data_IF_622861271396
#
_entry.id   IF_622861271396
#
_cell.length_a   1.000
_cell.length_b   1.000
_cell.length_c   1.000
_cell.angle_alpha   90.00
_cell.angle_beta   90.00
_cell.angle_gamma   90.00
#
_symmetry.space_group_name_H-M   'P 1'
#
loop_
_entity.id
_entity.type
_entity.pdbx_description
1 polymer ?
#
# COMPACT_ATOMS: atom_id res chain seq x y z
N UNK A 1 45.92 -7.47 3.34
CA UNK A 1 44.30 -7.49 2.51
C UNK A 1 43.88 -6.89 2.73
N UNK A 2 43.11 -5.76 2.56
CA UNK A 2 41.97 -4.16 2.57
C UNK A 2 41.11 -4.92 2.09
N UNK A 3 39.89 -4.59 3.05
CA UNK A 3 38.32 -5.01 2.83
C UNK A 3 37.79 -3.56 3.29
N UNK A 4 37.16 -3.05 2.03
CA UNK A 4 36.54 -1.51 1.74
C UNK A 4 35.41 -1.66 2.37
N UNK A 5 34.65 -2.68 3.75
CA UNK A 5 33.22 -2.46 4.32
C UNK A 5 32.64 -1.34 3.89
N UNK A 6 32.97 -0.16 3.63
CA UNK A 6 32.53 1.12 3.41
C UNK A 6 32.00 1.73 1.96
N UNK A 7 32.35 0.84 1.05
CA UNK A 7 32.47 1.31 -0.15
C UNK A 7 31.14 0.58 -0.86
N UNK A 8 30.45 1.01 -1.20
CA UNK A 8 29.16 1.40 -2.30
C UNK A 8 29.10 -0.33 -3.06
N UNK A 9 30.38 -0.10 -3.35
CA UNK A 9 30.14 -1.76 -3.98
C UNK A 9 30.53 -2.69 -3.93
N UNK A 10 31.18 -2.44 -2.04
CA UNK A 10 31.68 -3.83 -1.46
C UNK A 10 30.56 -4.78 -1.18
N UNK A 11 30.41 -5.95 -1.69
CA UNK A 11 29.17 -7.27 -1.71
C UNK A 11 29.75 -8.24 -0.44
N UNK A 12 30.83 -8.56 -0.02
CA UNK A 12 32.00 -9.43 0.66
C UNK A 12 31.56 -10.67 0.32
N UNK A 13 30.60 -11.53 0.06
CA UNK A 13 30.38 -12.41 -0.34
C UNK A 13 30.46 -13.36 -1.89
N UNK A 14 30.53 -12.41 -2.89
CA UNK A 14 30.91 -12.44 -4.18
C UNK A 14 31.74 -11.29 -4.25
N UNK A 15 32.51 -11.01 -5.99
CA UNK A 15 33.25 -10.67 -6.49
C UNK A 15 32.27 -8.89 -6.99
N UNK A 16 32.23 -7.70 -6.23
CA UNK A 16 31.51 -6.54 -6.57
C UNK A 16 31.72 -6.20 -8.35
N UNK A 17 30.82 -5.54 -8.96
CA UNK A 17 31.00 -4.94 -9.82
C UNK A 17 32.48 -5.02 -11.14
N UNK A 18 33.48 -4.50 -9.84
CA UNK A 18 34.68 -4.05 -10.77
C UNK A 18 35.39 -5.89 -10.47
N UNK A 19 35.11 -6.61 -10.05
CA UNK A 19 35.68 -8.25 -10.31
C UNK A 19 37.32 -8.07 -9.71
N UNK A 20 37.65 -6.86 -8.92
CA UNK A 20 38.79 -6.69 -8.36
C UNK A 20 39.21 -7.25 -6.71
N UNK A 21 40.47 -6.96 -5.99
CA UNK A 21 40.35 -6.88 -5.20
C UNK A 21 40.36 -5.47 -4.18
N UNK A 22 39.58 -5.24 -3.28
CA UNK A 22 40.20 -3.94 -2.53
C UNK A 22 41.35 -3.15 -2.33
N UNK A 23 42.03 -3.47 -2.54
CA UNK A 23 43.32 -3.47 -1.73
C UNK A 23 44.20 -2.61 -3.43
N UNK A 24 43.89 -2.47 -3.81
CA UNK A 24 44.65 -2.14 -5.16
C UNK A 24 43.18 -2.05 -6.19
N UNK A 25 41.64 -1.31 -6.10
CA UNK A 25 41.16 -1.04 -5.93
C UNK A 25 40.66 0.77 -6.52
N UNK A 26 41.15 1.08 -7.35
CA UNK A 26 40.70 2.51 -7.67
C UNK A 26 39.17 3.25 -7.47
N UNK A 27 38.25 2.07 -7.59
CA UNK A 27 36.98 2.76 -8.01
C UNK A 27 36.17 2.43 -6.77
N UNK A 28 36.90 2.84 -5.16
CA UNK A 28 36.21 2.87 -4.18
C UNK A 28 35.31 4.39 -4.04
N UNK A 29 33.99 3.88 -3.88
CA UNK A 29 33.20 4.64 -3.88
C UNK A 29 32.70 4.93 -2.42
N UNK A 30 32.75 5.64 -1.34
CA UNK A 30 31.77 5.97 -0.27
C UNK A 30 30.41 5.60 -0.07
N UNK A 31 29.72 4.30 0.44
CA UNK A 31 28.41 4.05 0.69
C UNK A 31 28.02 5.58 1.04
N UNK A 32 26.99 6.01 0.83
CA UNK A 32 25.71 7.36 1.31
C UNK A 32 25.35 6.84 2.67
N UNK A 33 24.59 7.81 3.28
CA UNK A 33 23.74 7.19 4.52
C UNK A 33 23.17 6.23 4.70
N UNK A 34 23.24 5.06 5.67
CA UNK A 34 22.78 3.96 5.90
C UNK A 34 21.41 4.42 6.85
N UNK A 35 20.17 3.97 5.62
CA UNK A 35 19.19 4.09 6.29
C UNK A 35 18.38 3.06 6.73
N UNK A 36 17.44 3.12 7.71
CA UNK A 36 16.75 1.38 7.62
C UNK A 36 15.57 2.29 7.89
N UNK A 37 14.43 1.25 7.13
CA UNK A 37 13.14 1.67 7.08
C UNK A 37 12.35 0.34 8.03
N UNK A 38 11.77 0.51 9.04
CA UNK A 38 10.77 -0.40 9.46
C UNK A 38 9.69 0.07 9.43
N UNK A 39 8.57 -0.54 8.47
CA UNK A 39 7.56 -1.07 8.30
C UNK A 39 7.07 -2.68 7.49
N UNK A 40 6.33 -2.80 8.51
CA UNK A 40 6.08 -3.96 8.89
C UNK A 40 4.66 -4.51 7.85
N UNK A 41 3.36 -4.26 8.53
CA UNK A 41 2.22 -3.95 7.94
C UNK A 41 1.41 -2.83 8.71
N UNK A 42 -0.36 -3.11 7.54
CA UNK A 42 -0.64 -3.71 6.65
C UNK A 42 0.26 -3.57 5.82
N UNK A 43 -0.47 -4.70 4.96
CA UNK A 43 -0.03 -4.45 3.22
C UNK A 43 0.11 -3.17 2.68
N UNK A 44 -1.25 -2.41 2.67
CA UNK A 44 -1.07 -1.28 1.80
C UNK A 44 -0.75 0.09 2.71
N UNK A 45 -0.81 -0.10 4.10
CA UNK A 45 0.19 0.55 4.43
C UNK A 45 2.03 0.56 4.07
N UNK A 46 2.73 -0.38 4.11
CA UNK A 46 3.58 -0.65 3.91
C UNK A 46 3.81 -0.22 2.01
N UNK A 47 2.95 -0.41 1.32
CA UNK A 47 3.02 0.50 -0.11
C UNK A 47 3.11 1.74 -0.03
N UNK A 48 1.89 2.33 0.62
CA UNK A 48 1.69 4.10 0.65
C UNK A 48 2.93 4.72 1.56
N UNK A 49 3.48 3.76 2.19
CA UNK A 49 4.73 4.39 3.13
C UNK A 49 6.11 4.87 2.03
N UNK A 50 5.64 3.74 0.62
CA UNK A 50 6.71 4.36 0.07
C UNK A 50 6.95 5.65 -0.61
N UNK A 51 5.88 6.24 -0.52
CA UNK A 51 5.97 7.88 -0.69
C UNK A 51 7.00 8.36 -0.25
N UNK A 52 7.21 8.11 1.03
CA UNK A 52 8.58 8.95 1.90
C UNK A 52 10.26 9.38 0.98
N UNK A 53 10.29 7.80 0.07
CA UNK A 53 11.14 7.45 -0.39
C UNK A 53 11.50 8.35 -1.51
N UNK A 54 11.21 9.36 -2.42
CA UNK A 54 11.52 10.49 -3.32
C UNK A 54 12.39 11.71 -2.05
N UNK A 55 11.40 11.74 -1.04
CA UNK A 55 11.54 12.58 -0.18
C UNK A 55 13.20 12.57 0.43
N UNK A 56 13.40 11.00 1.00
CA UNK A 56 14.48 10.70 1.77
C UNK A 56 15.60 10.62 0.70
N UNK A 57 15.30 10.52 -0.16
CA UNK A 57 16.21 10.88 -1.27
C UNK A 57 16.69 11.94 -1.76
N UNK A 58 15.71 12.80 -1.45
CA UNK A 58 15.97 14.78 -1.00
C UNK A 58 17.08 15.02 -0.08
N UNK A 59 16.48 14.44 0.84
CA UNK A 59 16.97 15.43 2.16
C UNK A 59 18.78 14.35 2.58
N UNK A 60 18.87 13.38 1.57
CA UNK A 60 20.28 11.99 1.89
C UNK A 60 20.28 11.38 0.75
N UNK A 61 20.89 12.41 -0.48
CA UNK A 61 21.47 12.33 -1.70
C UNK A 61 21.65 10.56 -1.45
N UNK A 62 21.53 9.53 -2.20
CA UNK A 62 22.98 8.80 -2.35
C UNK A 62 22.55 7.61 -1.15
N UNK A 63 21.52 7.72 -0.33
CA UNK A 63 21.26 6.82 0.94
C UNK A 63 21.35 6.08 0.25
N UNK A 64 21.80 4.46 1.50
CA UNK A 64 21.39 2.93 1.04
C UNK A 64 19.96 2.69 2.17
N UNK A 65 18.98 2.32 1.28
CA UNK A 65 18.07 2.07 2.34
C UNK A 65 18.04 0.67 2.07
N UNK A 66 17.99 0.35 3.65
CA UNK A 66 17.01 -1.34 3.82
C UNK A 66 15.96 -1.19 4.39
N UNK A 67 15.19 -1.82 3.92
CA UNK A 67 13.56 -2.00 4.28
C UNK A 67 13.28 -3.39 5.03
N UNK A 68 12.50 -2.89 6.42
CA UNK A 68 12.54 -4.00 7.15
C UNK A 68 11.15 -4.42 7.26
N UNK A 69 10.14 -5.48 6.50
CA UNK A 69 8.83 -6.05 6.40
C UNK A 69 8.42 -7.02 6.54
N UNK A 70 6.99 -7.12 6.94
CA UNK A 70 6.23 -8.88 6.52
C UNK A 70 7.04 -9.40 5.07
N UNK A 71 7.21 -11.02 5.44
CA UNK A 71 7.52 -11.33 4.23
C UNK A 71 6.63 -11.18 3.04
N UNK A 72 5.32 -10.93 3.19
CA UNK A 72 4.02 -11.11 2.35
C UNK A 72 3.88 -9.84 1.85
N UNK A 73 4.93 -8.85 2.54
CA UNK A 73 4.54 -7.14 1.72
C UNK A 73 5.84 -7.23 1.09
N UNK A 74 6.73 -7.77 1.16
CA UNK A 74 8.29 -8.07 0.48
C UNK A 74 8.03 -8.04 -1.48
N UNK A 75 7.04 -8.55 -1.46
CA UNK A 75 6.55 -8.06 -2.89
C UNK A 75 6.40 -6.99 -3.42
N UNK A 76 5.56 -5.77 -2.67
CA UNK A 76 4.80 -4.71 -3.00
C UNK A 76 6.80 -3.58 -3.11
N UNK A 77 7.79 -4.12 -2.49
CA UNK A 77 8.35 -3.34 -2.76
C UNK A 77 9.86 -3.72 -3.63
N UNK A 78 9.49 -4.97 -4.77
CA UNK A 78 10.34 -5.29 -5.91
C UNK A 78 10.54 -4.32 -6.75
N UNK A 79 11.55 -3.91 -6.86
CA UNK A 79 12.00 -3.32 -8.26
C UNK A 79 12.20 -1.77 -7.85
N UNK A 80 11.77 -1.28 -6.63
CA UNK A 80 11.56 -0.04 -6.32
C UNK A 80 13.17 0.37 -6.05
N UNK A 81 13.60 1.40 -7.00
CA UNK A 81 15.17 2.28 -7.08
C UNK A 81 15.55 2.78 -5.84
N UNK A 82 14.56 3.53 -5.10
CA UNK A 82 15.84 3.57 -4.06
C UNK A 82 15.99 2.81 -3.05
N UNK A 83 15.02 1.30 -3.06
CA UNK A 83 15.35 0.09 -1.94
C UNK A 83 16.56 -0.52 -2.23
N UNK A 84 17.49 -0.68 -1.87
CA UNK A 84 18.83 -1.57 -2.04
C UNK A 84 18.47 -2.68 -1.52
N UNK A 85 18.12 -3.02 -0.41
CA UNK A 85 17.91 -4.19 0.50
C UNK A 85 16.29 -4.67 1.12
N UNK A 86 15.87 -5.83 0.64
CA UNK A 86 14.59 -5.69 1.77
C UNK A 86 14.80 -6.98 2.64
N UNK A 87 14.36 -6.94 3.53
CA UNK A 87 14.85 -7.82 4.93
C UNK A 87 13.19 -8.06 5.26
N UNK A 88 13.04 -9.65 5.80
CA UNK A 88 12.24 -10.12 6.60
C UNK A 88 11.82 -9.86 7.67
N UNK A 89 10.36 -9.67 8.51
CA UNK A 89 10.67 -9.47 9.43
C UNK A 89 10.47 -10.78 10.23
N UNK A 90 11.89 -11.19 10.87
CA UNK A 90 11.64 -13.01 11.09
C UNK A 90 12.29 -13.21 12.25
N UNK A 91 12.28 -14.21 13.10
CA UNK A 91 13.73 -14.09 14.21
C UNK A 91 14.91 -14.02 13.56
N UNK A 92 15.47 -13.89 12.17
CA UNK A 92 16.60 -13.60 11.74
C UNK A 92 16.89 -12.12 11.79
N UNK A 93 16.02 -11.52 11.46
CA UNK A 93 16.10 -10.01 11.50
C UNK A 93 16.72 -9.26 12.06
N UNK A 94 16.85 -9.89 13.82
CA UNK A 94 18.03 -9.41 15.05
C UNK A 94 19.07 -9.56 14.92
N UNK A 95 19.29 -10.92 14.52
CA UNK A 95 20.93 -11.12 14.43
C UNK A 95 21.52 -10.45 13.09
N UNK A 96 20.77 -10.51 12.02
CA UNK A 96 21.62 -9.72 10.95
C UNK A 96 21.86 -7.99 10.84
N UNK A 97 20.72 -7.36 11.60
CA UNK A 97 20.69 -6.15 11.97
C UNK A 97 21.43 -5.44 12.90
N UNK A 98 21.57 -6.19 14.61
CA UNK A 98 22.20 -5.75 15.29
C UNK A 98 23.88 -5.52 15.15
N UNK A 99 24.13 -6.50 14.17
CA UNK A 99 26.15 -5.60 14.17
C UNK A 99 26.10 -4.47 13.22
N UNK A 100 24.81 -4.50 13.02
CA UNK A 100 25.00 -3.07 12.10
C UNK A 100 24.53 -1.58 12.13
N UNK A 101 25.14 -0.54 12.10
CA UNK A 101 25.13 1.00 12.46
C UNK A 101 24.37 1.47 11.25
N UNK A 102 23.33 2.70 11.47
CA UNK A 102 22.78 2.84 10.64
C UNK A 102 23.23 4.56 10.94
N UNK A 103 22.85 5.49 9.90
CA UNK A 103 22.53 6.94 10.29
C UNK A 103 21.22 7.23 10.87
N UNK A 104 19.81 6.72 10.04
CA UNK A 104 18.57 6.90 10.62
C UNK A 104 18.15 5.52 10.28
N UNK A 105 17.18 5.71 12.11
CA UNK A 105 16.17 4.59 11.70
C UNK A 105 15.11 5.49 11.74
N UNK A 106 13.98 4.93 10.33
CA UNK A 106 12.46 5.34 10.46
C UNK A 106 11.83 3.81 10.99
N UNK A 107 10.93 4.17 12.07
CA UNK A 107 9.77 3.32 12.34
C UNK A 107 8.65 3.95 12.52
N UNK A 108 7.43 3.22 11.88
CA UNK A 108 5.75 3.84 11.38
C UNK A 108 5.10 2.82 11.78
N UNK A 109 5.33 1.54 12.80
CA UNK A 109 4.47 0.71 13.56
C UNK A 109 4.43 1.19 14.58
N UNK A 110 3.19 0.96 15.64
CA UNK A 110 2.77 0.87 16.64
C UNK A 110 2.78 -0.86 17.29
N UNK A 111 2.98 -1.82 16.69
CA UNK A 111 2.92 -3.07 17.22
C UNK A 111 4.80 -3.05 18.32
N UNK A 112 4.98 -3.56 18.97
CA UNK A 112 5.85 -3.76 20.18
C UNK A 112 6.99 -4.43 19.77
N UNK A 113 6.60 -5.13 18.85
CA UNK A 113 7.96 -6.16 17.92
C UNK A 113 8.30 -4.92 17.04
N UNK A 114 8.13 -4.38 16.10
CA UNK A 114 8.75 -3.44 15.23
C UNK A 114 9.82 -2.23 15.93
N UNK A 115 8.35 -1.43 16.65
CA UNK A 115 8.56 -0.69 17.85
C UNK A 115 10.00 -0.88 18.58
N UNK A 116 9.68 -2.41 19.37
CA UNK A 116 11.02 -2.63 19.86
C UNK A 116 12.35 -2.33 19.08
N UNK A 117 12.38 -3.26 18.21
CA UNK A 117 13.70 -3.43 17.64
C UNK A 117 14.06 -2.31 17.29
N UNK A 118 13.19 -0.66 16.52
CA UNK A 118 14.05 0.37 16.32
C UNK A 118 14.61 0.42 17.68
N UNK A 119 13.87 0.73 18.48
CA UNK A 119 14.82 0.67 20.01
C UNK A 119 16.23 -0.17 19.92
N UNK A 120 16.48 -0.97 19.95
CA UNK A 120 17.65 -2.12 19.93
C UNK A 120 18.47 -1.64 19.06
N UNK A 121 18.33 -1.42 17.87
CA UNK A 121 19.17 -0.87 16.75
C UNK A 121 20.12 0.25 16.86
N UNK A 122 21.44 0.45 16.81
CA UNK A 122 22.47 0.90 16.57
C UNK A 122 22.08 2.20 15.51
N UNK A 123 21.79 3.50 15.71
CA UNK A 123 21.59 4.28 14.82
C UNK A 123 21.92 6.17 15.37
N UNK A 124 22.61 6.88 14.37
CA UNK A 124 22.84 8.16 14.92
C UNK A 124 21.37 8.79 15.48
N UNK A 125 20.07 8.66 14.38
CA UNK A 125 19.23 9.49 14.88
C UNK A 125 18.46 8.17 14.35
N UNK A 126 17.20 8.29 15.28
CA UNK A 126 15.76 7.51 15.33
C UNK A 126 14.79 8.01 15.00
N UNK A 127 13.51 8.01 14.19
CA UNK A 127 12.61 8.58 13.86
C UNK A 127 11.12 7.84 14.09
N UNK A 128 9.92 8.41 14.48
CA UNK A 128 8.52 7.81 14.15
C UNK A 128 8.17 7.14 15.74
N UNK A 129 8.26 5.75 15.26
CA UNK A 129 7.65 5.26 16.85
C UNK A 129 8.49 3.80 16.79
N UNK A 130 8.73 4.61 19.04
CA UNK A 130 9.47 3.76 19.58
C UNK A 130 8.82 2.49 20.54
N UNK A 131 9.02 1.97 21.38
CA UNK A 131 8.91 1.35 22.47
C UNK A 131 9.52 1.09 23.99
N UNK A 132 8.85 2.18 24.70
CA UNK A 132 9.29 2.27 26.07
C UNK A 132 10.05 1.08 26.94
N UNK A 133 10.40 1.65 28.00
CA UNK A 133 10.47 0.66 28.68
C UNK A 133 9.53 -0.12 29.54
N UNK A 134 8.34 0.14 29.29
CA UNK A 134 6.95 -0.03 29.58
C UNK A 134 6.88 -0.86 29.16
N UNK A 135 6.84 -1.21 27.60
CA UNK A 135 6.43 -2.09 26.53
C UNK A 135 5.09 -1.50 26.29
N UNK A 136 5.16 0.16 25.96
CA UNK A 136 4.02 0.51 25.12
C UNK A 136 5.00 1.63 24.20
N UNK A 137 4.03 1.85 22.98
CA UNK A 137 4.75 2.40 21.95
C UNK A 137 4.45 4.17 21.96
N UNK A 138 5.74 4.67 21.63
CA UNK A 138 5.48 6.49 22.23
C UNK A 138 6.62 7.01 20.82
N UNK A 139 6.19 8.02 20.70
CA UNK A 139 6.50 9.14 19.77
C UNK A 139 8.95 9.13 19.96
N UNK A 140 9.64 8.83 18.79
CA UNK A 140 10.87 9.15 19.17
C UNK A 140 11.15 10.25 19.12
N UNK A 141 10.57 11.30 18.73
CA UNK A 141 11.01 12.39 17.99
C UNK A 141 9.90 13.13 17.98
N UNK A 142 10.19 15.07 18.11
CA UNK A 142 8.69 16.02 18.25
C UNK A 142 8.10 15.67 17.15
N UNK A 143 8.46 15.62 16.12
CA UNK A 143 7.77 15.60 14.68
C UNK A 143 6.93 14.47 14.61
N UNK A 144 7.00 13.40 15.11
CA UNK A 144 5.91 11.87 15.09
C UNK A 144 5.37 12.02 16.21
N UNK A 145 5.17 13.07 17.74
CA UNK A 145 4.10 13.58 18.19
C UNK A 145 2.84 13.89 17.70
N UNK A 146 2.02 14.45 16.50
CA UNK A 146 1.03 14.60 15.71
C UNK A 146 0.60 13.49 15.44
N UNK A 147 1.27 12.70 14.45
CA UNK A 147 1.10 11.80 13.79
C UNK A 147 0.65 10.21 14.80
N UNK A 148 1.25 10.11 15.96
CA UNK A 148 1.44 9.37 16.80
C UNK A 148 -0.09 9.34 17.92
N UNK A 149 -0.33 11.03 18.06
CA UNK A 149 -1.70 11.22 19.21
C UNK A 149 -2.61 10.99 17.87
N UNK A 150 -3.09 11.34 16.79
CA UNK A 150 -3.85 10.50 15.75
C UNK A 150 -4.51 9.54 16.22
N UNK A 151 -3.58 8.37 17.05
CA UNK A 151 -4.34 6.81 17.52
C UNK A 151 -4.70 7.00 18.87
N UNK A 152 -4.55 7.96 19.72
CA UNK A 152 -4.93 8.24 20.85
C UNK A 152 -6.23 9.14 20.72
N UNK A 153 -6.75 9.74 19.63
CA UNK A 153 -7.84 10.64 19.76
C UNK A 153 -8.78 10.80 18.95
N UNK A 154 -9.98 10.10 18.73
CA UNK A 154 -10.58 10.35 17.58
C UNK A 154 -11.41 11.54 17.27
N UNK A 155 -11.36 12.61 17.99
CA UNK A 155 -11.46 13.62 17.52
C UNK A 155 -10.49 14.38 16.53
N UNK A 156 -9.22 13.73 17.47
CA UNK A 156 -7.62 14.60 16.27
C UNK A 156 -8.00 14.18 15.23
N UNK A 157 -8.40 12.75 15.25
CA UNK A 157 -8.16 12.09 13.53
C UNK A 157 -9.48 11.83 12.85
N UNK A 158 -10.53 12.48 13.40
CA UNK A 158 -11.84 12.27 12.55
C UNK A 158 -12.08 13.35 12.01
N UNK A 159 -11.93 14.25 13.27
CA UNK A 159 -12.75 15.47 12.98
C UNK A 159 -11.40 17.05 12.36
N UNK A 160 -10.39 16.81 13.34
CA UNK A 160 -9.01 17.99 12.69
C UNK A 160 -8.25 17.58 12.03
N UNK A 161 -8.08 16.49 12.06
CA UNK A 161 -7.25 16.43 10.86
C UNK A 161 -7.44 16.36 9.15
N UNK A 162 -6.89 17.02 8.66
CA UNK A 162 -6.97 17.24 7.43
C UNK A 162 -6.08 16.78 6.41
N UNK A 163 -5.00 16.36 6.92
CA UNK A 163 -3.98 15.77 6.38
C UNK A 163 -3.91 14.80 5.98
N UNK A 164 -3.10 13.76 4.97
CA UNK A 164 -3.12 12.44 3.71
C UNK A 164 -1.80 11.73 4.86
N UNK A 165 -2.18 10.25 4.67
CA UNK A 165 -0.80 9.43 5.73
C UNK A 165 0.30 9.96 5.19
N UNK A 166 0.26 10.31 3.47
CA UNK A 166 1.62 10.82 3.16
C UNK A 166 2.19 11.74 3.76
N UNK A 167 1.58 13.17 3.86
CA UNK A 167 1.90 14.25 4.52
C UNK A 167 2.53 13.90 5.99
N UNK A 168 1.15 13.28 6.86
CA UNK A 168 1.66 13.10 8.02
C UNK A 168 3.05 11.83 8.50
N UNK A 169 3.16 10.86 7.55
CA UNK A 169 4.37 10.23 7.65
C UNK A 169 5.54 10.77 7.33
N UNK A 170 5.78 11.71 6.04
CA UNK A 170 6.84 12.54 6.03
C UNK A 170 7.51 13.07 7.37
N UNK A 171 6.18 14.20 7.23
CA UNK A 171 5.94 15.21 8.84
C UNK A 171 6.74 14.26 10.03
N UNK A 172 6.15 13.09 10.03
CA UNK A 172 6.73 12.03 11.57
C UNK A 172 7.82 12.05 11.49
N UNK A 173 8.44 11.97 10.53
CA UNK A 173 10.10 11.51 10.36
C UNK A 173 10.93 12.88 10.05
N UNK A 174 10.36 13.60 10.12
CA UNK A 174 11.10 15.35 9.38
C UNK A 174 11.54 15.20 8.53
N UNK A 175 10.80 15.00 7.22
CA UNK A 175 11.07 14.87 5.88
C UNK A 175 9.78 15.98 5.15
N UNK A 176 10.23 16.95 4.25
CA UNK A 176 9.09 17.88 3.35
C UNK A 176 8.36 16.61 2.40
N UNK A 177 6.94 17.06 2.30
CA UNK A 177 6.27 16.15 1.66
C UNK A 177 5.90 17.02 0.77
N UNK A 178 6.50 17.11 -0.77
CA UNK A 178 6.27 17.74 -1.80
C UNK A 178 4.96 16.91 -2.84
N UNK A 179 4.02 16.05 -2.20
CA UNK A 179 2.98 15.95 -2.93
C UNK A 179 3.21 13.72 -3.22
N UNK A 180 4.49 13.52 -2.71
CA UNK A 180 5.01 12.30 -3.49
C UNK A 180 3.69 11.24 -3.36
N UNK A 181 3.70 10.29 -4.79
CA UNK A 181 2.57 9.87 -4.90
C UNK A 181 3.74 7.96 -3.97
N UNK A 182 2.37 7.28 -3.60
CA UNK A 182 3.14 5.70 -3.62
C UNK A 182 3.73 4.89 -4.57
N UNK A 183 4.89 4.28 -4.98
CA UNK A 183 5.42 3.82 -5.98
C UNK A 183 5.37 2.55 -5.81
N UNK A 184 4.86 1.27 -7.00
CA UNK A 184 4.55 0.06 -7.02
C UNK A 184 5.18 -0.34 -8.71
N UNK A 185 6.45 -0.70 -8.72
CA UNK A 185 6.76 -0.90 -9.83
C UNK A 185 6.47 -2.14 -10.48
N UNK A 186 6.21 -2.69 -11.58
CA UNK A 186 5.84 -4.15 -11.76
C UNK A 186 6.16 -4.06 -13.42
N UNK A 187 6.69 -5.50 -13.88
CA UNK A 187 7.74 -5.62 -15.09
C UNK A 187 6.34 -5.54 -16.24
N UNK A 188 7.02 -5.23 -17.32
CA UNK A 188 6.06 -5.97 -18.22
C UNK A 188 5.41 -7.03 -18.60
N UNK A 189 6.04 -8.10 -17.71
CA UNK A 189 5.84 -9.63 -17.73
C UNK A 189 4.73 -9.80 -16.83
N UNK A 190 4.59 -8.63 -15.67
CA UNK A 190 3.71 -9.04 -14.89
C UNK A 190 2.29 -8.01 -15.72
N UNK A 191 2.74 -7.01 -16.25
CA UNK A 191 1.63 -6.85 -16.96
C UNK A 191 0.78 -7.77 -17.90
N UNK A 192 1.37 -8.16 -18.22
CA UNK A 192 1.01 -9.30 -19.17
C UNK A 192 0.21 -10.01 -18.83
N UNK A 193 1.37 -10.64 -17.45
CA UNK A 193 0.50 -12.03 -16.76
C UNK A 193 -1.40 -11.53 -16.36
N UNK A 194 -1.57 -9.98 -16.00
CA UNK A 194 -2.54 -9.04 -16.03
C UNK A 194 -3.42 -9.34 -17.01
N UNK A 195 -3.47 -8.93 -18.23
CA UNK A 195 -3.54 -9.25 -19.92
C UNK A 195 -4.03 -10.18 -19.88
N UNK A 196 -3.44 -11.72 -19.32
CA UNK A 196 -3.63 -13.01 -19.54
C UNK A 196 -4.82 -13.67 -18.31
N UNK A 197 -4.82 -13.07 -17.46
CA UNK A 197 -5.85 -13.49 -16.54
C UNK A 197 -7.19 -12.98 -17.05
N UNK A 198 -7.10 -11.68 -17.84
CA UNK A 198 -8.70 -10.93 -18.26
C UNK A 198 -9.28 -11.95 -19.22
N UNK A 199 -7.83 -12.01 -20.08
CA UNK A 199 -8.37 -13.14 -21.30
C UNK A 199 -8.94 -14.30 -21.13
N UNK A 200 -8.39 -15.16 -20.23
CA UNK A 200 -8.89 -16.46 -19.37
C UNK A 200 -10.09 -16.27 -18.77
N UNK A 201 -10.39 -15.16 -18.47
CA UNK A 201 -11.65 -14.91 -17.70
C UNK A 201 -13.00 -14.31 -18.95
N UNK A 202 -12.49 -14.31 -20.43
CA UNK A 202 -13.33 -13.82 -21.17
C UNK A 202 -13.24 -12.15 -21.77
N UNK A 203 -12.37 -11.64 -21.54
CA UNK A 203 -11.75 -10.41 -22.20
C UNK A 203 -11.14 -10.34 -23.58
N UNK A 204 -11.91 -9.95 -24.07
CA UNK A 204 -11.85 -9.84 -25.75
C UNK A 204 -9.95 -8.56 -26.16
N UNK A 205 -9.79 -7.77 -25.09
CA UNK A 205 -8.59 -6.88 -25.30
C UNK A 205 -9.39 -5.21 -25.72
N UNK A 206 -10.63 -5.25 -26.07
CA UNK A 206 -10.62 -4.00 -26.52
C UNK A 206 -11.67 -3.37 -25.51
N UNK A 207 -12.26 -4.45 -25.00
CA UNK A 207 -13.55 -3.36 -23.78
C UNK A 207 -12.62 -2.72 -22.67
N UNK A 208 -13.13 -1.81 -22.37
CA UNK A 208 -12.89 -0.63 -21.05
C UNK A 208 -12.55 -2.07 -19.56
N UNK A 209 -12.06 -2.07 -19.32
CA UNK A 209 -11.99 -3.08 -17.51
C UNK A 209 -12.41 -2.28 -16.79
N UNK A 210 -13.68 -2.46 -16.29
CA UNK A 210 -14.23 -2.18 -14.80
C UNK A 210 -13.76 -3.31 -13.87
N UNK A 211 -13.08 -3.21 -12.53
CA UNK A 211 -12.30 -3.68 -11.44
C UNK A 211 -13.31 -3.29 -10.33
N UNK A 212 -13.95 -4.24 -9.88
CA UNK A 212 -14.86 -4.00 -8.51
C UNK A 212 -13.94 -5.21 -7.73
N UNK A 213 -13.33 -4.24 -6.70
CA UNK A 213 -12.81 -5.02 -5.85
C UNK A 213 -13.57 -5.60 -4.55
N UNK A 214 -14.19 -6.91 -4.08
CA UNK A 214 -14.53 -7.26 -3.50
C UNK A 214 -14.62 -7.42 -1.76
N UNK A 215 -13.07 -7.10 -1.95
CA UNK A 215 -12.26 -7.71 -0.34
C UNK A 215 -11.94 -6.78 0.39
N UNK A 216 -11.64 -6.39 1.76
CA UNK A 216 -10.91 -5.57 2.21
C UNK A 216 -9.98 -6.47 3.40
N UNK A 217 -9.60 -7.50 3.24
CA UNK A 217 -9.17 -8.39 4.08
C UNK A 217 -10.04 -8.94 5.58
N UNK A 218 -9.60 -9.83 6.19
CA UNK A 218 -10.11 -10.25 7.34
C UNK A 218 -10.18 -9.40 8.76
N UNK A 219 -9.50 -8.43 8.92
CA UNK A 219 -9.51 -7.95 9.80
C UNK A 219 -10.38 -6.75 9.93
N UNK A 220 -10.85 -6.24 8.66
CA UNK A 220 -11.52 -5.55 9.16
C UNK A 220 -12.96 -5.64 7.70
N UNK A 221 -13.56 -7.03 7.74
CA UNK A 221 -14.36 -7.05 7.13
C UNK A 221 -15.51 -6.11 7.08
N UNK A 222 -16.01 -5.18 7.58
CA UNK A 222 -17.03 -4.10 7.81
C UNK A 222 -16.74 -3.10 6.82
N UNK A 223 -15.17 -3.33 5.74
CA UNK A 223 -15.26 -2.14 5.01
C UNK A 223 -15.53 -3.06 3.43
N UNK A 224 -16.06 -4.01 3.82
CA UNK A 224 -16.38 -4.40 2.06
C UNK A 224 -18.01 -4.31 2.36
N UNK A 225 -18.46 -4.09 1.19
CA UNK A 225 -19.88 -4.20 0.70
C UNK A 225 -20.68 -5.76 0.82
N UNK A 226 -21.35 -5.32 0.74
CA UNK A 226 -22.52 -6.57 1.07
C UNK A 226 -22.54 -7.08 -0.44
N UNK A 227 -23.01 -8.54 -0.74
CA UNK A 227 -23.29 -8.99 -2.04
C UNK A 227 -24.21 -8.29 -2.93
N UNK A 228 -25.48 -8.26 -2.55
CA UNK A 228 -26.42 -7.55 -2.60
C UNK A 228 -26.06 -6.01 -3.77
N UNK A 229 -25.45 -4.98 -2.42
CA UNK A 229 -24.90 -3.93 -2.78
C UNK A 229 -23.93 -4.09 -3.76
N UNK A 230 -23.35 -5.06 -4.20
CA UNK A 230 -22.37 -4.93 -5.09
C UNK A 230 -23.27 -5.73 -6.38
N UNK A 231 -24.21 -6.18 -6.56
CA UNK A 231 -24.85 -6.78 -7.66
C UNK A 231 -25.86 -5.46 -8.13
N UNK A 232 -26.24 -4.59 -7.03
CA UNK A 232 -27.08 -3.34 -7.57
C UNK A 232 -25.98 -2.79 -8.43
N UNK A 233 -24.68 -2.60 -7.70
CA UNK A 233 -23.79 -1.71 -8.23
C UNK A 233 -23.32 -2.55 -9.82
N UNK A 234 -23.60 -3.12 -10.14
CA UNK A 234 -22.92 -3.85 -11.42
C UNK A 234 -24.25 -3.93 -12.27
N UNK A 235 -25.64 -3.62 -11.85
CA UNK A 235 -26.68 -3.40 -12.43
C UNK A 235 -26.86 -1.96 -12.89
N UNK A 236 -26.42 -0.61 -12.09
CA UNK A 236 -26.25 0.77 -12.46
C UNK A 236 -25.10 0.60 -13.17
N UNK A 237 -24.50 0.04 -13.07
CA UNK A 237 -23.09 0.30 -14.34
C UNK A 237 -23.51 -0.30 -15.90
N UNK A 238 -24.30 -1.39 -15.49
CA UNK A 238 -24.31 -1.73 -17.21
C UNK A 238 -25.04 -0.63 -18.24
N UNK A 239 -26.44 0.18 -17.90
CA UNK A 239 -26.60 1.28 -18.71
C UNK A 239 -25.72 2.04 -18.88
N UNK A 240 -24.80 2.62 -18.17
CA UNK A 240 -23.67 3.51 -18.42
C UNK A 240 -22.74 3.33 -18.98
N UNK A 241 -21.91 1.75 -18.86
CA UNK A 241 -20.86 1.38 -19.23
C UNK A 241 -21.35 0.13 -20.00
N UNK A 242 -22.00 -0.22 -21.38
CA UNK A 242 -22.58 -1.53 -21.63
C UNK A 242 -21.21 -2.24 -22.50
N UNK A 243 -20.48 -1.78 -22.69
CA UNK A 243 -19.55 -1.98 -23.29
C UNK A 243 -18.05 -2.46 -22.35
N UNK A 244 -18.23 -2.31 -21.25
CA UNK A 244 -17.49 -2.97 -19.98
C UNK A 244 -17.39 -3.92 -19.89
N UNK A 245 -15.89 -4.38 -19.54
CA UNK A 245 -15.54 -5.67 -18.90
C UNK A 245 -15.82 -5.53 -17.36
N UNK A 246 -16.49 -6.17 -16.70
CA UNK A 246 -16.47 -6.06 -15.34
C UNK A 246 -16.11 -7.26 -14.70
N UNK A 247 -14.51 -6.94 -13.51
CA UNK A 247 -13.86 -7.72 -13.06
C UNK A 247 -13.80 -7.86 -12.18
N UNK A 248 -14.64 -8.67 -11.54
CA UNK A 248 -14.04 -9.15 -9.61
C UNK A 248 -13.09 -9.52 -9.54
N UNK A 249 -12.35 -8.40 -8.56
CA UNK A 249 -11.20 -8.58 -7.91
C UNK A 249 -11.50 -9.29 -6.23
N UNK A 250 -10.24 -9.58 -5.99
CA UNK A 250 -10.23 -10.25 -4.86
C UNK A 250 -9.53 -10.85 -3.89
N UNK A 251 -8.78 -11.25 -2.98
CA UNK A 251 -7.84 -12.57 -2.41
C UNK A 251 -8.86 -13.85 -2.28
N UNK A 252 -7.93 -14.85 -1.76
CA UNK A 252 -8.22 -16.23 -1.07
C UNK A 252 -9.64 -16.19 -0.66
N UNK A 253 -9.47 -15.52 0.02
CA UNK A 253 -11.02 -15.23 1.06
C UNK A 253 -12.49 -15.06 0.26
N UNK A 254 -12.14 -14.20 -0.49
CA UNK A 254 -13.40 -13.75 -1.62
C UNK A 254 -13.68 -14.61 -3.01
N UNK A 255 -13.42 -15.87 -2.89
CA UNK A 255 -13.41 -16.76 -4.01
C UNK A 255 -15.01 -17.40 -4.09
N UNK A 256 -15.51 -17.48 -2.85
CA UNK A 256 -16.92 -17.96 -2.36
C UNK A 256 -17.69 -16.82 -3.32
N UNK A 257 -17.54 -15.67 -2.55
CA UNK A 257 -18.61 -14.51 -2.74
C UNK A 257 -18.08 -14.21 -4.14
N UNK A 258 -17.24 -13.91 -5.11
CA UNK A 258 -17.14 -13.15 -6.22
C UNK A 258 -17.53 -14.51 -7.30
N UNK A 259 -17.15 -15.68 -6.76
CA UNK A 259 -18.38 -17.00 -7.54
C UNK A 259 -19.96 -17.05 -7.70
N UNK A 260 -20.43 -16.13 -6.26
CA UNK A 260 -21.78 -16.52 -6.43
C UNK A 260 -22.13 -15.00 -6.62
N UNK A 261 -21.47 -13.65 -7.05
CA UNK A 261 -22.02 -12.50 -7.31
C UNK A 261 -22.01 -12.88 -8.89
N UNK A 262 -20.53 -13.30 -9.47
CA UNK A 262 -20.82 -14.08 -11.10
C UNK A 262 -22.06 -14.55 -12.09
N UNK A 263 -22.76 -15.87 -11.13
CA UNK A 263 -23.33 -16.19 -11.32
C UNK A 263 -24.88 -15.14 -11.01
N UNK A 264 -24.87 -15.13 -10.02
CA UNK A 264 -26.28 -13.68 -10.07
C UNK A 264 -26.60 -12.85 -10.48
N UNK A 265 -25.23 -11.91 -10.97
CA UNK A 265 -25.32 -11.44 -12.07
C UNK A 265 -25.32 -11.12 -13.53
N UNK A 266 -25.58 -13.11 -13.73
CA UNK A 266 -25.83 -13.42 -15.22
C UNK A 266 -24.50 -13.15 -15.97
N UNK A 267 -23.87 -13.26 -14.98
CA UNK A 267 -22.16 -13.57 -15.99
C UNK A 267 -21.81 -11.92 -16.66
N UNK A 268 -22.50 -11.38 -16.46
CA UNK A 268 -22.50 -9.62 -16.55
C UNK A 268 -20.87 -8.95 -15.93
N UNK A 269 -20.78 -9.81 -14.81
CA UNK A 269 -19.46 -9.82 -14.20
C UNK A 269 -18.95 -10.90 -13.94
N UNK A 270 -17.21 -10.89 -13.91
CA UNK A 270 -16.70 -11.91 -14.27
C UNK A 270 -15.75 -12.15 -13.29
N UNK A 271 -15.94 -13.82 -12.39
CA UNK A 271 -14.12 -13.61 -11.45
C UNK A 271 -13.28 -13.92 -11.75
N UNK A 272 -12.08 -13.21 -11.51
CA UNK A 272 -10.52 -13.34 -12.38
C UNK A 272 -9.77 -14.05 -11.57
N UNK A 273 -10.83 -14.79 -10.58
CA UNK A 273 -9.82 -15.51 -9.45
C UNK A 273 -8.98 -14.80 -8.24
N UNK A 274 -8.91 -15.47 -7.42
CA UNK A 274 -8.72 -14.77 -6.41
C UNK A 274 -7.33 -15.30 -5.45
N UNK A 275 -7.03 -16.66 -6.35
CA UNK A 275 -5.72 -17.29 -6.05
C UNK A 275 -4.01 -16.45 -6.58
N UNK A 276 -4.35 -15.40 -6.74
CA UNK A 276 -3.53 -14.70 -7.31
C UNK A 276 -2.04 -14.58 -6.22
N UNK A 277 -0.94 -14.63 -7.04
CA UNK A 277 0.19 -13.56 -6.37
C UNK A 277 0.13 -12.49 -6.30
N UNK A 278 0.49 -11.72 -5.26
CA UNK A 278 1.11 -9.96 -5.45
C UNK A 278 1.27 -9.26 -6.13
N UNK A 279 2.07 -9.98 -7.25
CA UNK A 279 2.78 -9.13 -8.27
C UNK A 279 1.70 -9.38 -9.50
N UNK A 280 1.30 -10.38 -9.47
CA UNK A 280 0.38 -10.88 -11.10
C UNK A 280 -1.22 -9.85 -10.93
N UNK A 281 -1.62 -10.26 -9.25
CA UNK A 281 -2.68 -8.71 -8.53
C UNK A 281 -2.39 -7.70 -8.90
N UNK A 282 -1.39 -7.24 -8.53
CA UNK A 282 -1.01 -5.83 -9.05
C UNK A 282 -1.04 -5.77 -10.83
N UNK A 283 -0.43 -6.58 -11.56
CA UNK A 283 -0.57 -6.69 -12.97
C UNK A 283 -2.40 -6.88 -13.42
N UNK A 284 -3.20 -7.37 -12.82
CA UNK A 284 -4.43 -7.27 -13.12
C UNK A 284 -5.09 -6.00 -12.63
N UNK A 285 -4.46 -5.50 -11.68
CA UNK A 285 -5.41 -3.84 -11.01
C UNK A 285 -4.98 -2.76 -12.05
N UNK A 286 -3.84 -2.84 -12.78
CA UNK A 286 -2.81 -2.35 -13.58
C UNK A 286 -3.64 -2.13 -15.10
N UNK A 287 -4.28 -3.33 -15.48
CA UNK A 287 -5.47 -3.40 -16.91
C UNK A 287 -6.80 -2.95 -16.33
N UNK A 288 -7.17 -3.19 -15.16
CA UNK A 288 -8.26 -1.60 -15.13
C UNK A 288 -8.35 -0.52 -15.57
N UNK A 289 -9.25 0.00 -16.30
CA UNK A 289 -9.71 1.62 -16.75
C UNK A 289 -10.08 2.20 -15.67
N UNK A 290 -10.93 1.88 -14.41
CA UNK A 290 -11.35 1.75 -13.30
C UNK A 290 -11.21 1.12 -12.71
N UNK A 291 -11.32 1.51 -11.03
CA UNK A 291 -11.36 0.11 -9.65
C UNK A 291 -11.93 0.93 -9.08
N UNK A 292 -12.59 0.69 -8.54
CA UNK A 292 -14.15 0.70 -7.31
C UNK A 292 -13.85 -0.13 -6.44
N UNK A 293 -13.51 -0.02 -5.13
CA UNK A 293 -13.55 -0.52 -4.13
C UNK A 293 -13.08 0.57 -2.57
N UNK A 294 -13.24 -0.79 -1.61
CA UNK A 294 -12.99 0.38 -0.01
C UNK A 294 -11.47 0.36 -0.11
N UNK A 295 -11.45 0.72 1.31
CA UNK A 295 -10.41 1.11 1.51
C UNK A 295 -9.26 -0.01 2.13
N UNK A 296 -8.50 -0.78 0.76
CA UNK A 296 -8.16 -1.62 0.93
C UNK A 296 -6.87 -1.97 0.42
N UNK A 297 -6.26 -2.91 -0.18
CA UNK A 297 -4.82 -3.15 -0.49
C UNK A 297 -4.54 -2.54 -2.22
N UNK A 298 -5.99 -3.05 -2.90
CA UNK A 298 -6.48 -2.78 -4.09
C UNK A 298 -6.99 -1.25 -4.19
N UNK A 299 -7.13 -0.48 -3.50
CA UNK A 299 -7.25 0.96 -3.27
C UNK A 299 -5.70 1.69 -3.46
N UNK A 300 -4.50 1.39 -2.61
CA UNK A 300 -4.02 1.95 -2.36
C UNK A 300 -3.01 1.12 -3.68
N UNK A 301 -2.39 -0.42 -4.19
CA UNK A 301 -2.03 -0.70 -5.50
C UNK A 301 -2.86 0.25 -6.75
N UNK A 302 -4.23 0.35 -6.72
CA UNK A 302 -4.50 1.42 -7.95
C UNK A 302 -4.36 2.91 -7.68
N UNK A 303 -3.74 3.13 -7.02
CA UNK A 303 -3.42 5.21 -6.80
C UNK A 303 -1.72 4.93 -6.96
N UNK A 304 -1.25 3.56 -6.50
CA UNK A 304 0.12 3.49 -6.90
C UNK A 304 0.30 3.34 -8.37
N UNK A 305 -0.53 2.33 -8.91
CA UNK A 305 -0.32 2.53 -10.91
C UNK A 305 -1.02 3.32 -11.21
N UNK A 306 -1.25 4.14 -10.63
CA UNK A 306 -2.12 5.59 -11.16
C UNK A 306 -3.58 5.12 -12.31
N UNK A 307 -4.04 4.30 -11.58
CA UNK A 307 -5.41 3.35 -12.51
C UNK A 307 -6.58 4.42 -11.47
N UNK A 308 -7.52 5.41 -12.39
CA UNK A 308 -8.75 5.93 -11.73
C UNK A 308 -9.11 5.20 -10.80
N UNK A 309 -10.03 5.72 -9.50
CA UNK A 309 -10.55 5.15 -8.67
C UNK A 309 -11.93 5.54 -8.09
N UNK A 310 -12.65 5.26 -7.89
CA UNK A 310 -14.24 5.40 -7.10
C UNK A 310 -14.12 4.58 -5.50
N UNK A 311 -13.67 5.23 -4.47
CA UNK A 311 -13.05 4.90 -3.53
C UNK A 311 -14.45 4.75 -2.54
N UNK A 312 -14.94 3.99 -1.73
CA UNK A 312 -15.78 4.00 -0.72
C UNK A 312 -15.47 3.90 0.69
N UNK A 313 -15.73 4.78 1.40
CA UNK A 313 -15.19 5.04 2.74
C UNK A 313 -16.53 5.05 3.47
N UNK A 314 -16.35 3.90 4.38
CA UNK A 314 -17.45 3.75 5.59
C UNK A 314 -16.68 3.97 6.92
N UNK A 315 -16.61 2.70 7.63
CA UNK A 315 -15.83 2.90 8.49
C UNK A 315 -14.24 3.72 9.06
N UNK A 316 -13.47 3.76 7.94
CA UNK A 316 -11.89 4.64 7.85
C UNK A 316 -12.18 5.73 7.35
N UNK A 317 -11.53 6.79 7.78
CA UNK A 317 -11.36 8.08 7.31
C UNK A 317 -10.37 7.96 6.27
N UNK A 318 -11.50 8.96 5.19
CA UNK A 318 -11.02 9.43 4.07
C UNK A 318 -10.14 10.32 3.89
N UNK A 319 -9.85 11.06 4.49
CA UNK A 319 -9.29 12.45 4.89
C UNK A 319 -7.42 11.81 4.54
N UNK A 320 -7.35 10.78 5.19
CA UNK A 320 -5.58 10.06 5.26
C UNK A 320 -5.17 9.85 3.78
N UNK A 321 -6.37 9.21 2.77
CA UNK A 321 -6.07 8.79 1.86
C UNK A 321 -6.14 9.84 0.42
N UNK A 322 -5.00 9.81 -0.17
CA UNK A 322 -4.77 10.90 -1.57
C UNK A 322 -5.38 9.67 -2.98
N UNK A 323 -5.95 10.46 -3.45
CA UNK A 323 -5.96 9.77 -4.85
C UNK A 323 -5.27 10.62 -6.17
N UNK A 324 -4.58 11.24 -5.48
CA UNK A 324 -3.61 12.48 -6.54
C UNK A 324 -4.87 12.58 -7.62
N UNK A 325 -5.30 13.13 -7.70
CA UNK A 325 -6.49 13.85 -8.77
C UNK A 325 -6.92 12.86 -9.93
N UNK A 326 -6.81 11.80 -9.41
CA UNK A 326 -7.46 10.39 -10.54
C UNK A 326 -8.36 9.46 -9.62
N UNK A 327 -9.52 10.20 -9.27
CA UNK A 327 -10.28 9.39 -8.66
C UNK A 327 -10.94 10.20 -7.89
N UNK A 328 -12.15 9.68 -7.43
CA UNK A 328 -13.49 10.38 -6.75
C UNK A 328 -13.76 9.06 -5.48
N UNK A 329 -13.99 10.23 -4.31
CA UNK A 329 -14.53 9.37 -2.45
C UNK A 329 -15.86 9.46 -2.65
N UNK A 330 -16.12 8.51 -2.48
CA UNK A 330 -17.67 8.00 -1.28
C UNK A 330 -17.62 8.02 -0.11
N UNK A 331 -18.49 8.83 0.31
CA UNK A 331 -18.02 8.90 2.03
C UNK A 331 -19.60 8.50 2.97
N UNK A 332 -19.47 7.78 3.59
CA UNK A 332 -20.56 7.69 4.27
C UNK A 332 -21.11 8.21 5.09
N UNK A 333 -22.21 8.93 5.75
CA UNK A 333 -22.36 9.85 6.53
C UNK A 333 -23.58 9.16 6.92
N UNK A 334 -23.69 7.88 7.75
CA UNK A 334 -24.34 7.75 9.16
C UNK A 334 -23.24 7.79 10.74
N UNK A 335 -24.31 8.33 11.41
CA UNK A 335 -23.62 8.51 12.41
C UNK A 335 -22.54 7.81 12.97
N UNK A 336 -22.85 6.56 13.16
CA UNK A 336 -21.39 6.06 13.76
C UNK A 336 -19.97 5.89 12.88
N UNK A 337 -20.04 6.80 11.58
CA UNK A 337 -18.77 6.40 10.49
C UNK A 337 -18.53 7.77 10.51
N UNK A 338 -16.81 7.99 10.55
CA UNK A 338 -15.96 6.47 10.84
C UNK A 338 -16.17 5.95 12.28
N UNK A 339 -15.92 4.92 12.21
CA UNK A 339 -15.40 3.96 13.72
C UNK A 339 -14.37 2.94 13.92
N UNK A 340 -13.97 2.47 13.12
CA UNK A 340 -12.42 1.44 12.74
C UNK A 340 -12.98 0.51 13.11
N UNK A 341 -14.30 0.06 13.83
CA UNK A 341 -14.27 -1.28 14.23
C UNK A 341 -14.48 -2.44 13.09
N UNK A 342 -14.00 -3.66 13.57
CA UNK A 342 -13.30 -4.83 13.23
C UNK A 342 -14.60 -5.19 12.69
N UNK A 343 -15.71 -5.53 13.74
CA UNK A 343 -17.41 -5.89 13.09
C UNK A 343 -18.25 -5.14 13.35
N UNK A 344 -19.11 -5.24 12.35
CA UNK A 344 -20.50 -4.10 12.67
C UNK A 344 -21.89 -5.15 12.98
N UNK A 345 -22.46 -4.26 13.92
CA UNK A 345 -24.05 -5.26 14.56
C UNK A 345 -25.31 -3.96 13.59
N UNK A 346 -24.90 -3.57 13.31
CA UNK A 346 -25.81 -2.80 12.07
C UNK A 346 -26.35 -3.65 10.95
N UNK A 347 -27.65 -3.42 10.63
CA UNK A 347 -28.08 -4.33 9.71
C UNK A 347 -28.10 -4.02 8.11
N UNK A 348 -28.04 -3.07 7.96
CA UNK A 348 -27.36 -1.95 6.80
C UNK A 348 -25.91 -1.33 7.02
N UNK A 349 -24.80 -2.11 6.73
CA UNK A 349 -23.73 -1.06 7.37
C UNK A 349 -23.32 0.29 6.49
N UNK A 350 -22.84 0.85 6.78
CA UNK A 350 -22.44 1.98 6.12
C UNK A 350 -21.33 1.69 4.91
N UNK A 351 -21.30 0.36 4.15
CA UNK A 351 -20.28 0.32 3.10
C UNK A 351 -21.80 -0.20 1.99
N UNK A 352 -23.15 -0.71 2.21
CA UNK A 352 -23.89 -1.09 1.48
C UNK A 352 -25.24 0.63 1.73
N UNK A 353 -25.20 1.72 2.07
CA UNK A 353 -25.63 2.75 1.67
C UNK A 353 -25.12 3.88 0.75
N UNK A 354 -24.37 3.71 0.30
CA UNK A 354 -23.91 4.41 -0.60
C UNK A 354 -24.81 4.24 -2.46
N UNK A 355 -25.02 5.41 -2.80
CA UNK A 355 -25.88 5.57 -4.40
C UNK A 355 -24.96 5.01 -5.13
N UNK A 356 -25.67 4.00 -6.01
CA UNK A 356 -24.53 2.75 -6.69
C UNK A 356 -24.93 3.53 -8.09
N UNK A 357 -26.17 4.83 -8.58
CA UNK A 357 -26.04 5.25 -9.67
C UNK A 357 -24.55 6.63 -9.54
N UNK A 358 -24.19 6.72 -8.53
CA UNK A 358 -23.62 7.99 -8.58
C UNK A 358 -22.17 7.56 -8.56
N UNK A 359 -22.06 6.04 -8.09
CA UNK A 359 -20.61 5.62 -8.37
C UNK A 359 -20.72 4.75 -9.95
N UNK A 360 -21.73 4.29 -10.35
CA UNK A 360 -21.76 4.27 -11.36
C UNK A 360 -21.36 5.00 -12.84
N UNK A 361 -21.96 6.25 -12.38
CA UNK A 361 -21.57 7.78 -13.19
C UNK A 361 -20.13 7.96 -12.88
N UNK A 362 -19.61 8.15 -11.75
CA UNK A 362 -18.13 8.66 -11.68
C UNK A 362 -17.23 7.17 -12.22
N UNK A 363 -17.72 5.90 -12.67
CA UNK A 363 -16.78 5.26 -12.62
C UNK A 363 -16.63 5.25 -14.70
N UNK A 364 -18.33 5.39 -15.07
CA UNK A 364 -17.96 6.32 -16.47
C UNK A 364 -17.19 7.26 -16.79
N UNK A 365 -17.64 8.66 -15.69
CA UNK A 365 -16.62 9.79 -16.40
C UNK A 365 -15.10 9.87 -15.51
N UNK A 366 -14.77 8.99 -15.04
CA UNK A 366 -13.42 8.76 -14.99
C UNK A 366 -12.27 7.81 -15.87
N UNK A 367 -13.67 6.60 -16.18
CA UNK A 367 -13.08 6.14 -17.52
C UNK A 367 -12.87 6.69 -18.87
N UNK A 368 -13.59 7.87 -18.84
CA UNK A 368 -13.43 8.64 -20.07
C UNK A 368 -12.68 10.02 -19.84
N UNK A 369 -12.45 10.57 -18.55
CA UNK A 369 -11.36 11.21 -18.03
C UNK A 369 -9.79 10.68 -18.79
N UNK A 370 -9.41 9.88 -17.93
CA UNK A 370 -8.31 9.02 -18.10
C UNK A 370 -8.16 8.01 -19.17
N UNK A 371 -9.12 7.71 -20.15
CA UNK A 371 -8.79 7.03 -21.28
C UNK A 371 -7.76 7.24 -22.07
#
# INVERSE_FOLDING_TARGET
MKFETGCKHYIGHKPCRFGQLCEDCKNMEPAGARVLIIKIGALGDVLRTTSLLPALERAHPGARVAWLTDPAAAPLLLGNEYIHEILPFDHAAYPALAPRRFDLIISLDKEPGPAGLAELLSAEQKRGIGLSAHGTPYPLNIEAEHYFSLGLSDELKFEKNEKTYHHLAAEAVGLEYQGEKPILNITDVEREAGCDILRQAGWDGSQPVVGINTGAGLEFANKMMSTAAILEMIDAIGPVLPKAFIALLGGPNEAEKNNNIARASRLRAVNTGTGHSMRRFAGLVSQCGVVLTGDSLALHMAVALERPVAALFGPTAPQEIDLFGRGRKFVSHIQCAPCYRKSCDVQHTCMDMFSVDDIARAAADLLHEFA
#
